data_IF_714279199799
#
_entry.id   IF_714279199799
#
_cell.length_a   1.000
_cell.length_b   1.000
_cell.length_c   1.000
_cell.angle_alpha   90.00
_cell.angle_beta   90.00
_cell.angle_gamma   90.00
#
_symmetry.space_group_name_H-M   'P 1'
#
loop_
_entity.id
_entity.type
_entity.pdbx_description
1 polymer ?
#
# COMPACT_ATOMS: atom_id res chain seq x y z
N UNK A 1 -2.57 11.02 10.63
CA UNK A 1 -2.24 10.58 9.19
C UNK A 1 -2.75 9.41 9.02
N UNK A 2 -3.24 9.17 7.76
CA UNK A 2 -4.12 8.08 7.49
C UNK A 2 -2.63 6.86 6.96
N UNK A 3 -2.94 5.83 7.14
CA UNK A 3 -2.02 4.95 6.95
C UNK A 3 -1.66 4.81 5.31
N UNK A 4 -0.60 4.87 4.80
CA UNK A 4 -0.36 5.13 3.28
C UNK A 4 -0.43 3.59 2.28
N UNK A 5 -1.20 3.60 1.81
CA UNK A 5 -1.10 2.30 0.80
C UNK A 5 0.13 2.85 -0.61
N UNK A 6 0.85 2.04 -0.91
CA UNK A 6 2.09 2.32 -2.07
C UNK A 6 1.51 1.22 -3.15
N UNK A 7 1.42 1.81 -4.40
CA UNK A 7 0.58 1.62 -5.56
C UNK A 7 1.19 1.48 -6.85
N UNK A 8 1.28 0.35 -7.74
CA UNK A 8 2.63 0.47 -8.73
C UNK A 8 1.07 -0.58 -9.79
N UNK A 9 1.10 0.27 -11.00
CA UNK A 9 0.19 0.33 -12.08
C UNK A 9 1.02 0.64 -13.52
N UNK A 10 0.62 -1.19 -13.91
CA UNK A 10 1.49 -1.19 -15.21
C UNK A 10 0.48 -1.44 -15.84
N UNK A 11 0.25 -0.52 -17.45
CA UNK A 11 -0.74 -0.70 -18.35
C UNK A 11 0.47 -0.24 -19.55
N UNK A 12 -0.46 -0.16 -20.80
CA UNK A 12 -0.22 0.62 -21.95
C UNK A 12 0.19 1.77 -21.92
N UNK A 13 1.04 2.43 -22.25
CA UNK A 13 1.13 4.03 -22.67
C UNK A 13 0.07 4.63 -23.44
N UNK A 14 -1.16 4.49 -24.05
CA UNK A 14 -2.04 4.93 -24.06
C UNK A 14 -3.42 5.00 -22.78
N UNK A 15 -3.40 3.95 -22.16
CA UNK A 15 -4.25 3.81 -21.27
C UNK A 15 -3.46 5.02 -20.03
N UNK A 16 -2.07 5.01 -19.30
CA UNK A 16 -1.59 5.58 -18.62
C UNK A 16 -1.62 7.68 -19.06
N UNK A 17 -1.79 7.68 -20.35
CA UNK A 17 -1.97 9.08 -20.61
C UNK A 17 -3.20 9.48 -20.78
N UNK A 18 -3.91 8.42 -20.49
CA UNK A 18 -5.59 8.90 -20.05
C UNK A 18 -6.29 9.12 -18.60
N UNK A 19 -5.32 8.80 -17.84
CA UNK A 19 -5.29 8.51 -16.28
C UNK A 19 -4.50 9.73 -15.41
N UNK A 20 -3.62 10.29 -16.38
CA UNK A 20 -2.71 11.35 -15.71
C UNK A 20 -3.40 13.00 -15.69
N UNK A 21 -3.02 13.63 -15.18
CA UNK A 21 -3.46 15.23 -15.28
C UNK A 21 -2.58 15.83 -16.39
N UNK A 22 -2.81 17.28 -16.49
CA UNK A 22 -1.66 18.38 -17.32
C UNK A 22 -0.23 18.06 -16.58
N UNK A 23 -0.27 17.64 -15.33
CA UNK A 23 0.82 18.14 -14.37
C UNK A 23 1.49 16.63 -14.56
N UNK A 24 0.92 15.80 -15.09
CA UNK A 24 1.43 14.25 -15.08
C UNK A 24 0.69 13.40 -13.35
N UNK A 25 0.47 13.75 -12.77
CA UNK A 25 -0.15 13.13 -11.56
C UNK A 25 -1.41 12.29 -12.22
N UNK A 26 -1.58 11.17 -11.25
CA UNK A 26 -2.59 10.00 -11.40
C UNK A 26 -4.22 10.98 -11.19
N UNK A 27 -4.75 11.09 -12.00
CA UNK A 27 -6.37 11.63 -11.54
C UNK A 27 -7.82 10.78 -12.11
N UNK A 28 -8.04 9.92 -10.61
CA UNK A 28 -9.37 9.16 -10.92
C UNK A 28 -10.43 9.79 -11.48
N UNK A 29 -10.84 10.92 -11.39
CA UNK A 29 -11.56 11.94 -12.37
C UNK A 29 -11.76 11.33 -13.48
N UNK A 30 -10.59 11.01 -14.42
CA UNK A 30 -10.41 10.17 -16.34
C UNK A 30 -11.44 9.12 -16.21
N UNK A 31 -11.90 8.43 -15.19
CA UNK A 31 -12.25 7.39 -15.18
C UNK A 31 -13.53 6.98 -14.56
N UNK A 32 -13.79 7.61 -12.99
CA UNK A 32 -14.77 7.43 -12.67
C UNK A 32 -14.91 9.04 -12.01
N UNK A 33 -15.14 10.04 -12.73
CA UNK A 33 -16.08 11.38 -11.93
C UNK A 33 -16.37 11.43 -10.87
N UNK A 34 -15.96 12.04 -10.08
CA UNK A 34 -16.73 12.67 -8.69
C UNK A 34 -17.78 13.88 -9.34
N UNK A 35 -19.36 13.44 -9.09
CA UNK A 35 -20.33 14.21 -9.35
C UNK A 35 -20.00 15.36 -8.95
N UNK A 36 -19.59 16.76 -9.64
CA UNK A 36 -20.01 18.06 -8.89
C UNK A 36 -20.13 18.83 -7.54
N UNK A 37 -22.15 18.15 -6.99
CA UNK A 37 -22.40 18.78 -6.05
C UNK A 37 -22.00 17.80 -4.98
N UNK A 38 -20.91 17.23 -5.24
CA UNK A 38 -20.24 16.59 -4.10
C UNK A 38 -19.27 16.89 -3.94
N UNK A 39 -18.81 18.00 -4.62
CA UNK A 39 -17.42 18.15 -4.41
C UNK A 39 -17.37 19.67 -3.12
N UNK A 40 -16.48 19.59 -2.64
CA UNK A 40 -16.70 20.63 -1.48
C UNK A 40 -17.52 20.52 -0.76
N UNK A 41 -18.44 19.65 -0.11
CA UNK A 41 -18.92 19.32 0.69
C UNK A 41 -18.11 18.83 2.05
N UNK A 42 -18.89 18.93 3.03
CA UNK A 42 -18.38 18.67 4.41
C UNK A 42 -18.70 16.85 5.09
N UNK A 43 -17.27 15.79 5.01
CA UNK A 43 -17.58 14.85 5.79
C UNK A 43 -16.64 15.06 7.16
N UNK A 44 -17.04 14.18 7.88
CA UNK A 44 -18.10 13.32 8.33
C UNK A 44 -19.35 14.34 8.73
N UNK A 45 -20.84 14.35 8.42
CA UNK A 45 -21.85 14.70 8.79
C UNK A 45 -21.75 15.17 10.27
N UNK A 46 -22.05 16.58 10.37
CA UNK A 46 -22.41 17.53 11.60
C UNK A 46 -23.39 17.12 11.84
N UNK A 47 -24.05 17.96 12.87
CA UNK A 47 -25.96 17.80 13.49
C UNK A 47 -26.33 18.96 11.96
N UNK A 48 -26.90 18.36 11.43
CA UNK A 48 -27.46 19.27 10.25
C UNK A 48 -28.24 19.86 10.56
N UNK A 49 -28.91 21.09 9.69
CA UNK A 49 -30.04 21.97 10.24
C UNK A 49 -30.97 21.03 9.08
N UNK A 50 -32.30 21.40 9.42
CA UNK A 50 -33.41 20.80 8.50
C UNK A 50 -33.17 21.01 6.66
N UNK A 51 -32.47 22.61 6.46
CA UNK A 51 -32.21 22.46 5.16
C UNK A 51 -31.31 21.68 4.37
N UNK A 52 -30.12 21.48 5.48
CA UNK A 52 -29.38 20.86 5.33
C UNK A 52 -29.46 19.21 5.08
N UNK A 53 -29.92 18.81 6.09
CA UNK A 53 -31.27 17.02 5.94
C UNK A 53 -31.65 17.28 4.80
N UNK A 54 -32.34 18.56 4.04
CA UNK A 54 -33.23 18.17 3.11
C UNK A 54 -32.13 17.78 1.61
N UNK A 55 -31.03 18.81 1.48
CA UNK A 55 -30.43 18.69 0.51
C UNK A 55 -29.30 17.47 0.65
N UNK A 56 -29.30 16.91 1.65
CA UNK A 56 -28.44 15.38 1.84
C UNK A 56 -29.23 14.48 1.01
N UNK A 57 -30.47 14.57 1.61
CA UNK A 57 -31.77 13.71 0.83
C UNK A 57 -31.65 13.69 -0.53
N UNK A 58 -31.54 14.81 -0.98
CA UNK A 58 -31.31 14.74 -2.67
C UNK A 58 -30.36 14.27 -3.15
N UNK A 59 -28.66 14.51 -2.90
CA UNK A 59 -27.42 14.10 -2.83
C UNK A 59 -27.77 12.41 -3.09
N UNK A 60 -28.45 12.30 -1.61
CA UNK A 60 -28.22 10.41 -1.48
C UNK A 60 -29.10 9.86 -2.79
N UNK A 61 -30.25 10.55 -2.56
CA UNK A 61 -31.27 10.04 -4.02
C UNK A 61 -30.87 10.13 -4.81
N UNK A 62 -29.63 10.86 -5.59
CA UNK A 62 -29.32 11.04 -7.15
C UNK A 62 -27.75 10.49 -6.80
N UNK A 63 -26.95 10.25 -6.40
CA UNK A 63 -25.74 10.17 -6.30
C UNK A 63 -25.40 8.74 -5.04
N UNK A 64 -26.22 8.27 -4.15
CA UNK A 64 -26.15 7.16 -3.04
C UNK A 64 -25.50 8.21 -2.03
N UNK A 65 -25.20 9.29 -2.13
CA UNK A 65 -23.68 9.66 -1.02
C UNK A 65 -24.35 11.27 -0.65
N UNK A 66 -24.39 11.82 0.02
CA UNK A 66 -24.48 12.94 0.36
C UNK A 66 -23.19 13.87 0.44
N UNK A 67 -21.77 13.60 0.69
CA UNK A 67 -20.68 13.91 0.71
C UNK A 67 -19.84 13.19 0.06
N UNK A 68 -18.25 13.67 -0.42
CA UNK A 68 -17.21 13.73 -1.31
C UNK A 68 -16.74 12.35 -0.83
N UNK A 69 -16.60 12.29 0.95
CA UNK A 69 -15.49 11.43 1.28
C UNK A 69 -16.22 10.03 1.22
N UNK A 70 -17.73 9.49 1.46
CA UNK A 70 -17.93 8.65 0.98
C UNK A 70 -18.59 7.99 -0.03
N UNK A 71 -18.27 9.08 -1.19
CA UNK A 71 -18.58 8.95 -2.19
C UNK A 71 -17.24 8.23 -2.94
N UNK A 72 -16.26 8.64 -2.14
CA UNK A 72 -14.81 8.34 -2.80
C UNK A 72 -14.42 7.14 -1.94
N UNK A 73 -14.67 6.63 -0.92
CA UNK A 73 -14.91 5.78 -0.34
C UNK A 73 -15.01 4.23 -1.44
N UNK A 74 -16.83 4.52 -1.55
CA UNK A 74 -17.73 3.89 -2.00
C UNK A 74 -17.34 3.30 -4.03
N UNK A 75 -16.59 4.59 -4.45
CA UNK A 75 -16.36 4.37 -5.97
C UNK A 75 -14.96 4.57 -6.55
N UNK A 76 -14.49 5.09 -5.31
CA UNK A 76 -12.70 4.78 -6.00
C UNK A 76 -11.99 3.55 -5.26
N UNK A 77 -12.81 3.73 -3.92
CA UNK A 77 -11.99 2.13 -2.93
C UNK A 77 -10.84 3.06 -2.06
N UNK A 78 -11.03 4.19 -1.92
CA UNK A 78 -10.45 4.75 -1.25
C UNK A 78 -10.66 6.46 -1.10
N UNK A 79 -9.91 7.13 0.05
CA UNK A 79 -10.62 7.95 1.15
C UNK A 79 -10.48 9.57 -0.43
N UNK A 80 -9.30 9.97 -1.06
CA UNK A 80 -9.26 10.64 -1.79
C UNK A 80 -8.09 10.37 -2.79
N UNK A 81 -8.16 11.10 -4.30
CA UNK A 81 -7.62 10.94 -5.30
C UNK A 81 -5.99 10.66 -5.09
N UNK A 82 -5.13 9.32 -6.40
CA UNK A 82 -3.97 9.27 -5.67
C UNK A 82 -3.09 10.27 -5.97
N UNK A 83 -1.71 10.22 -4.59
CA UNK A 83 -1.10 10.93 -4.79
C UNK A 83 0.61 10.61 -5.40
N UNK A 84 1.35 11.02 -6.01
CA UNK A 84 2.66 11.25 -6.56
C UNK A 84 3.31 11.39 -5.14
N UNK A 85 4.61 10.25 -5.19
CA UNK A 85 5.78 11.13 -4.07
C UNK A 85 6.81 11.79 -4.95
N UNK A 86 6.59 12.10 -6.32
CA UNK A 86 7.54 12.96 -6.97
C UNK A 86 6.97 13.49 -8.37
N UNK A 87 7.15 14.82 -8.64
CA UNK A 87 6.83 15.13 -9.63
C UNK A 87 6.62 14.51 -11.18
N UNK A 88 7.23 13.65 -10.58
CA UNK A 88 7.81 12.28 -12.11
C UNK A 88 7.50 11.06 -11.85
N UNK A 89 6.25 10.91 -11.57
CA UNK A 89 5.94 9.06 -10.56
C UNK A 89 6.01 8.22 -12.31
N UNK A 90 5.66 9.12 -13.44
CA UNK A 90 5.99 7.93 -14.79
C UNK A 90 7.16 7.62 -15.16
N UNK A 91 7.85 6.71 -14.59
CA UNK A 91 9.02 5.74 -14.47
C UNK A 91 8.60 4.79 -15.97
N UNK A 92 9.41 5.16 -16.70
CA UNK A 92 9.74 4.09 -17.83
C UNK A 92 10.79 2.88 -17.84
N UNK A 93 10.71 2.03 -17.15
CA UNK A 93 11.45 1.00 -17.00
C UNK A 93 13.04 1.58 -15.94
N UNK A 94 12.18 0.04 -15.15
CA UNK A 94 13.23 -0.71 -14.29
C UNK A 94 13.24 -0.57 -13.21
N UNK A 95 13.07 -1.67 -12.63
CA UNK A 95 12.65 -1.83 -10.61
C UNK A 95 12.42 -2.73 -10.80
N UNK A 96 12.97 -4.19 -9.55
CA UNK A 96 12.26 -5.15 -9.42
C UNK A 96 11.06 -5.15 -8.43
N UNK A 97 10.03 -5.64 -9.27
CA UNK A 97 9.07 -5.76 -8.96
C UNK A 97 8.34 -7.48 -9.70
N UNK A 98 7.13 -7.99 -9.28
CA UNK A 98 6.89 -9.03 -9.79
C UNK A 98 6.41 -9.42 -10.98
N UNK A 99 6.38 -8.42 -11.67
CA UNK A 99 5.75 -7.87 -13.20
C UNK A 99 7.38 -7.40 -13.92
N UNK A 100 7.74 -8.33 -14.76
CA UNK A 100 9.02 -7.78 -15.77
C UNK A 100 8.26 -6.38 -16.52
N UNK A 101 9.10 -5.17 -16.25
CA UNK A 101 8.27 -3.97 -17.36
C UNK A 101 8.89 -4.29 -18.64
N UNK A 102 7.92 -3.89 -18.74
CA UNK A 102 7.69 -3.68 -20.60
C UNK A 102 7.55 -2.14 -20.99
N UNK A 103 6.41 -1.57 -20.51
CA UNK A 103 5.98 -0.11 -20.80
C UNK A 103 4.87 0.23 -19.72
N UNK A 104 5.19 1.40 -19.73
CA UNK A 104 4.65 2.54 -19.11
C UNK A 104 4.06 1.60 -17.11
N UNK A 105 4.57 2.81 -16.16
CA UNK A 105 4.45 2.19 -14.90
C UNK A 105 3.87 3.47 -14.60
N UNK A 106 2.92 3.54 -13.52
CA UNK A 106 2.58 4.71 -12.58
C UNK A 106 2.91 4.44 -11.31
N UNK A 107 3.63 5.22 -10.34
CA UNK A 107 3.76 4.77 -8.67
C UNK A 107 2.71 5.96 -8.29
N UNK A 108 2.07 5.63 -7.05
CA UNK A 108 1.19 6.65 -6.21
C UNK A 108 1.06 6.19 -5.07
N UNK A 109 0.32 6.83 -4.81
CA UNK A 109 0.35 6.23 -3.44
C UNK A 109 -1.36 6.53 -2.94
N UNK A 110 -2.16 6.01 -2.42
CA UNK A 110 -3.77 6.38 -2.01
C UNK A 110 -4.02 5.54 -0.14
N UNK A 111 -5.33 6.89 0.37
CA UNK A 111 -5.35 6.28 2.01
C UNK A 111 -5.84 5.28 2.28
N UNK A 112 -5.27 4.09 3.27
CA UNK A 112 -5.70 3.17 3.76
C UNK A 112 -5.70 2.13 2.95
N UNK A 113 -6.33 2.05 1.58
CA UNK A 113 -6.09 1.03 0.87
C UNK A 113 -5.64 1.28 -0.72
N UNK A 114 -5.97 0.32 -1.71
CA UNK A 114 -5.34 0.48 -3.18
C UNK A 114 -7.32 1.14 -3.66
N UNK A 115 -6.93 1.93 -4.80
CA UNK A 115 -8.25 2.16 -5.66
C UNK A 115 -8.77 0.88 -6.32
N UNK A 116 -9.62 0.31 -5.64
CA UNK A 116 -9.94 -0.83 -5.90
C UNK A 116 -11.31 -0.69 -7.18
N UNK A 117 -12.90 0.35 -6.62
CA UNK A 117 -13.42 0.35 -7.52
C UNK A 117 -12.51 1.45 -8.72
N UNK A 118 -12.12 2.01 -8.80
CA UNK A 118 -11.23 2.67 -10.07
C UNK A 118 -9.88 1.91 -10.47
N UNK A 119 -9.90 0.77 -10.18
CA UNK A 119 -8.99 0.20 -10.97
C UNK A 119 -9.90 -1.01 -11.58
N UNK A 120 -10.94 -1.32 -10.94
CA UNK A 120 -12.22 -2.43 -11.88
C UNK A 120 -12.48 -1.40 -12.92
N UNK A 121 -12.69 -0.05 -12.76
CA UNK A 121 -13.39 1.12 -13.55
C UNK A 121 -12.91 0.90 -14.54
N UNK A 122 -11.39 1.01 -14.78
CA UNK A 122 -10.35 1.07 -15.55
C UNK A 122 -9.98 0.37 -16.60
N UNK A 123 -9.96 -1.07 -15.87
CA UNK A 123 -9.89 -2.26 -16.59
C UNK A 123 -11.55 -2.54 -17.52
N UNK A 124 -12.21 -1.73 -16.99
CA UNK A 124 -13.63 -2.11 -17.67
C UNK A 124 -14.03 -0.63 -18.63
N UNK A 125 -13.27 0.05 -19.04
CA UNK A 125 -12.52 1.43 -19.95
C UNK A 125 -11.95 0.78 -20.91
N UNK A 126 -11.00 -0.05 -20.58
CA UNK A 126 -10.29 -0.25 -21.57
C UNK A 126 -9.92 -2.07 -22.03
N UNK A 127 -11.38 -2.59 -21.94
CA UNK A 127 -11.52 -4.50 -22.03
C UNK A 127 -10.64 -5.04 -22.70
N UNK A 128 -9.51 -4.93 -23.77
CA UNK A 128 -8.64 -5.47 -24.04
C UNK A 128 -7.30 -5.49 -23.64
N UNK A 129 -7.25 -4.39 -22.65
CA UNK A 129 -5.49 -3.76 -22.17
C UNK A 129 -5.40 -5.46 -21.50
N UNK A 130 -4.05 -5.80 -20.51
CA UNK A 130 -4.22 -6.57 -19.45
C UNK A 130 -3.49 -5.48 -18.30
N UNK A 131 -3.77 -4.76 -17.62
CA UNK A 131 -3.34 -4.12 -16.53
C UNK A 131 -3.36 -5.09 -15.33
N UNK A 132 -1.88 -4.44 -14.57
CA UNK A 132 -1.00 -4.81 -13.90
C UNK A 132 -1.02 -4.23 -12.92
N UNK A 133 -1.16 -4.71 -11.49
CA UNK A 133 -1.41 -4.06 -10.36
C UNK A 133 -0.70 -4.71 -9.06
N UNK A 134 0.32 -3.91 -8.35
CA UNK A 134 0.54 -4.27 -6.99
C UNK A 134 0.19 -3.02 -6.44
N UNK A 135 0.18 -3.78 -4.61
CA UNK A 135 0.16 -2.79 -3.89
C UNK A 135 0.24 -3.24 -2.49
N UNK A 136 1.11 -1.96 -1.59
CA UNK A 136 1.60 -2.74 -0.33
C UNK A 136 0.86 -1.78 0.65
N UNK A 137 0.44 -1.49 1.72
CA UNK A 137 -0.57 -0.74 2.86
C UNK A 137 1.35 -0.80 3.85
N UNK A 138 1.65 0.79 4.13
CA UNK A 138 2.79 0.37 5.00
C UNK A 138 2.84 0.09 6.46
N UNK A 139 2.25 -0.94 6.65
CA UNK A 139 2.72 -1.90 7.84
C UNK A 139 3.33 -3.54 6.95
N UNK A 140 2.66 -3.70 5.53
CA UNK A 140 3.61 -4.96 4.65
C UNK A 140 2.63 -5.75 4.81
N UNK A 141 1.32 -5.69 4.64
CA UNK A 141 0.69 -6.56 3.78
C UNK A 141 0.35 -5.95 2.50
N UNK A 142 -0.11 -7.07 1.46
CA UNK A 142 -0.21 -6.39 0.17
C UNK A 142 -0.49 -7.65 -0.68
N UNK A 143 -1.07 -7.17 -1.87
CA UNK A 143 -1.31 -8.13 -3.22
C UNK A 143 -0.88 -7.34 -4.85
N UNK A 144 -0.27 -8.48 -5.33
CA UNK A 144 -0.43 -8.01 -6.79
C UNK A 144 -0.90 -8.96 -7.33
N UNK A 145 -1.25 -8.44 -8.72
CA UNK A 145 -2.84 -9.13 -9.24
C UNK A 145 -2.53 -8.86 -10.82
N UNK A 146 -2.98 -8.92 -11.66
CA UNK A 146 -3.56 -8.79 -12.84
C UNK A 146 -5.35 -8.81 -13.11
N UNK A 147 -5.56 -7.99 -14.20
CA UNK A 147 -6.88 -7.54 -14.19
C UNK A 147 -7.75 -7.22 -15.80
N UNK A 148 -8.26 -7.89 -16.31
CA UNK A 148 -8.67 -7.79 -17.44
C UNK A 148 -10.08 -7.59 -17.64
N UNK A 149 -11.08 -6.33 -18.27
CA UNK A 149 -12.61 -6.35 -18.34
C UNK A 149 -13.10 -6.87 -17.29
N UNK A 150 -12.70 -6.25 -15.76
CA UNK A 150 -13.19 -6.75 -14.31
C UNK A 150 -12.89 -7.66 -13.99
N UNK A 151 -11.87 -8.53 -14.68
CA UNK A 151 -11.57 -9.66 -13.94
C UNK A 151 -10.68 -9.59 -13.07
N UNK A 152 -10.24 -9.98 -12.21
CA UNK A 152 -9.20 -10.28 -11.58
C UNK A 152 -8.88 -11.36 -11.09
N UNK A 153 -7.27 -11.44 -11.77
CA UNK A 153 -6.67 -12.70 -11.21
C UNK A 153 -5.12 -12.25 -10.39
N UNK A 154 -5.49 -13.00 -9.31
CA UNK A 154 -4.63 -12.82 -8.03
C UNK A 154 -2.93 -13.77 -8.64
N UNK A 155 -1.93 -12.86 -8.44
CA UNK A 155 -0.82 -13.57 -9.01
C UNK A 155 0.05 -14.19 -7.07
N UNK A 156 -0.01 -13.10 -6.55
CA UNK A 156 0.43 -12.69 -5.02
C UNK A 156 0.19 -12.61 -4.46
N UNK A 157 -0.41 -13.15 -2.86
CA UNK A 157 -0.51 -12.44 -1.68
C UNK A 157 0.31 -12.56 -0.59
N UNK A 158 0.50 -11.29 0.26
CA UNK A 158 1.12 -11.22 1.34
C UNK A 158 0.47 -10.65 2.76
N UNK A 159 0.52 -10.85 3.89
CA UNK A 159 -0.05 -10.78 4.64
C UNK A 159 1.03 -10.21 6.01
N UNK A 160 0.90 -9.37 7.19
CA UNK A 160 1.71 -9.74 8.20
C UNK A 160 1.65 -10.86 8.88
N UNK A 161 3.29 -10.72 9.48
CA UNK A 161 3.69 -12.23 10.22
C UNK A 161 2.92 -12.36 11.52
N UNK A 162 2.12 -12.98 11.76
CA UNK A 162 2.06 -13.68 13.44
C UNK A 162 3.50 -13.66 14.24
N UNK A 163 3.15 -12.57 15.32
CA UNK A 163 3.85 -13.01 16.32
C UNK A 163 3.85 -13.44 17.72
N UNK A 164 4.54 -14.67 18.49
CA UNK A 164 4.07 -15.37 19.49
C UNK A 164 5.14 -14.71 20.60
N UNK A 165 5.95 -15.60 21.28
CA UNK A 165 6.68 -14.61 22.49
C UNK A 165 7.75 -14.21 22.54
N UNK A 166 7.65 -12.93 22.96
CA UNK A 166 9.16 -11.97 23.10
C UNK A 166 10.08 -11.80 23.93
N UNK A 167 11.40 -11.94 23.81
CA UNK A 167 12.21 -12.08 24.98
C UNK A 167 13.50 -11.23 24.72
N UNK A 168 13.17 -10.20 25.86
CA UNK A 168 14.16 -8.86 26.01
C UNK A 168 16.08 -9.62 26.24
N UNK A 169 16.71 -9.65 25.39
CA UNK A 169 18.59 -9.84 25.40
C UNK A 169 19.16 -8.59 25.47
N UNK A 170 19.53 -8.43 26.69
CA UNK A 170 20.11 -6.76 26.60
C UNK A 170 19.69 -6.07 25.87
N UNK A 171 20.44 -5.34 25.03
CA UNK A 171 19.47 -4.29 23.74
C UNK A 171 18.22 -4.84 22.90
N UNK A 172 18.38 -5.66 22.34
CA UNK A 172 17.80 -6.65 21.65
C UNK A 172 16.23 -7.81 21.88
N UNK A 173 15.56 -7.32 21.46
CA UNK A 173 14.46 -7.95 21.08
C UNK A 173 14.17 -9.19 20.20
N UNK A 174 13.83 -10.32 20.75
CA UNK A 174 14.06 -11.52 19.99
C UNK A 174 12.59 -11.79 19.78
N UNK A 175 11.95 -12.50 18.67
CA UNK A 175 10.50 -12.59 18.34
C UNK A 175 10.02 -13.81 17.82
N UNK A 176 9.08 -14.48 18.24
CA UNK A 176 8.79 -16.01 17.75
C UNK A 176 7.76 -15.42 16.19
N UNK A 177 8.67 -16.00 15.88
CA UNK A 177 7.03 -15.87 14.31
C UNK A 177 5.92 -17.23 14.32
N UNK A 178 4.94 -17.06 14.61
CA UNK A 178 4.19 -18.25 14.69
C UNK A 178 3.29 -18.33 13.66
N UNK A 179 2.98 -17.49 12.83
CA UNK A 179 2.45 -17.24 11.39
C UNK A 179 3.09 -16.84 10.76
N UNK A 180 3.19 -17.67 9.13
CA UNK A 180 3.97 -17.02 7.94
C UNK A 180 3.38 -15.76 7.52
N UNK A 181 4.78 -14.31 7.55
CA UNK A 181 4.01 -13.31 6.56
C UNK A 181 5.42 -12.41 5.75
N UNK A 182 5.12 -11.50 5.33
CA UNK A 182 6.11 -10.55 4.49
C UNK A 182 5.93 -11.18 3.09
N UNK A 183 7.63 -11.00 2.32
CA UNK A 183 7.57 -10.86 0.96
C UNK A 183 9.07 -11.04 0.42
N UNK A 184 9.16 -12.58 0.02
CA UNK A 184 10.97 -12.51 -0.72
C UNK A 184 11.13 -11.75 -1.50
N UNK A 185 11.26 -10.23 -1.31
CA UNK A 185 11.67 -9.18 -2.07
C UNK A 185 10.37 -7.89 -2.90
N UNK A 186 11.20 -6.93 -3.02
CA UNK A 186 11.59 -5.82 -2.62
C UNK A 186 11.82 -5.26 -1.42
N UNK A 187 10.55 -5.26 -0.85
CA UNK A 187 10.28 -4.45 0.57
C UNK A 187 9.86 -4.77 1.69
N UNK A 188 9.72 -5.79 1.89
CA UNK A 188 9.19 -6.68 3.63
C UNK A 188 10.05 -8.16 3.72
N UNK A 189 10.84 -8.20 4.45
CA UNK A 189 11.45 -9.98 4.90
C UNK A 189 10.30 -10.64 4.56
N UNK A 190 10.72 -11.78 4.55
CA UNK A 190 9.15 -12.88 4.49
C UNK A 190 9.82 -13.82 5.95
N UNK A 191 8.90 -13.72 6.47
CA UNK A 191 8.96 -14.16 7.90
C UNK A 191 8.40 -15.76 8.15
N UNK A 192 8.47 -16.66 8.32
CA UNK A 192 8.42 -18.20 8.68
C UNK A 192 8.11 -18.85 9.98
N UNK A 193 6.82 -19.45 10.07
CA UNK A 193 6.25 -19.71 11.44
C UNK A 193 7.63 -20.74 12.06
N UNK A 194 7.48 -20.70 13.12
CA UNK A 194 8.03 -21.81 13.86
C UNK A 194 9.93 -21.33 13.99
N UNK A 195 10.11 -20.12 13.43
CA UNK A 195 11.85 -19.23 13.41
C UNK A 195 11.86 -18.21 14.92
N UNK A 196 12.91 -17.42 14.95
CA UNK A 196 12.94 -16.76 15.99
C UNK A 196 13.80 -15.63 15.41
N UNK A 197 13.48 -14.21 15.38
CA UNK A 197 13.93 -13.07 14.48
C UNK A 197 14.14 -12.54 15.76
N UNK A 198 15.66 -11.72 15.63
CA UNK A 198 16.27 -10.73 15.93
C UNK A 198 16.44 -9.14 15.41
N UNK A 199 15.28 -7.88 15.96
CA UNK A 199 15.04 -7.03 15.88
C UNK A 199 13.94 -6.66 14.18
N UNK A 200 13.53 -6.12 14.45
CA UNK A 200 12.60 -6.10 13.18
C UNK A 200 13.46 -5.28 11.58
N UNK A 201 14.34 -4.43 12.20
CA UNK A 201 14.68 -3.53 10.77
C UNK A 201 15.96 -4.54 9.65
N UNK A 202 16.84 -5.44 11.04
CA UNK A 202 17.80 -6.16 10.42
C UNK A 202 17.52 -7.78 10.34
N UNK A 203 16.26 -8.46 10.47
CA UNK A 203 16.00 -9.47 10.80
C UNK A 203 16.46 -10.76 9.97
N UNK A 204 17.49 -10.89 11.49
CA UNK A 204 18.05 -12.36 11.39
C UNK A 204 17.18 -13.44 11.79
N UNK A 205 17.03 -14.17 10.69
CA UNK A 205 16.56 -16.03 11.68
C UNK A 205 17.48 -16.75 11.95
N UNK A 206 16.49 -17.32 12.88
CA UNK A 206 17.32 -18.36 13.97
C UNK A 206 16.07 -19.43 13.56
N UNK A 207 16.72 -20.83 13.86
CA UNK A 207 16.28 -22.46 13.98
C UNK A 207 15.75 -22.02 15.54
N UNK A 208 15.98 -21.72 16.30
CA UNK A 208 15.69 -22.06 18.07
C UNK A 208 15.96 -20.19 18.17
N UNK A 209 15.53 -20.27 19.97
CA UNK A 209 15.20 -19.15 20.79
C UNK A 209 16.72 -19.13 21.31
N UNK A 210 17.75 -20.31 21.50
CA UNK A 210 18.77 -20.44 22.18
C UNK A 210 20.08 -19.96 20.92
N UNK A 211 19.64 -20.02 19.91
CA UNK A 211 20.48 -19.52 18.48
C UNK A 211 20.42 -18.49 18.61
N UNK A 212 19.13 -17.59 18.70
CA UNK A 212 19.13 -15.90 18.86
C UNK A 212 19.78 -15.47 20.07
N UNK A 213 19.96 -16.18 20.95
CA UNK A 213 19.79 -15.85 22.23
C UNK A 213 21.12 -15.67 22.30
N UNK A 214 22.08 -16.23 21.67
CA UNK A 214 23.74 -16.44 21.15
C UNK A 214 24.35 -15.62 20.48
N UNK A 215 23.00 -15.62 19.45
CA UNK A 215 23.92 -14.48 18.55
C UNK A 215 23.57 -13.11 18.70
N UNK A 216 22.37 -12.88 20.04
CA UNK A 216 22.34 -11.46 20.58
C UNK A 216 24.13 -11.11 21.30
N UNK A 217 24.24 -12.04 22.02
CA UNK A 217 25.41 -11.79 22.96
C UNK A 217 26.36 -11.60 22.10
N UNK A 218 26.64 -12.17 20.97
CA UNK A 218 28.11 -11.24 19.81
C UNK A 218 28.02 -10.78 19.49
N UNK A 219 26.55 -10.01 19.01
CA UNK A 219 25.84 -8.41 18.58
C UNK A 219 26.84 -7.80 19.83
N UNK A 220 26.03 -7.74 20.62
CA UNK A 220 26.55 -6.79 22.25
C UNK A 220 28.31 -6.64 21.81
N UNK A 221 28.71 -8.10 22.19
CA UNK A 221 30.40 -7.65 21.84
C UNK A 221 30.65 -7.04 21.09
N UNK A 222 29.96 -6.93 19.47
CA UNK A 222 30.61 -6.32 18.39
C UNK A 222 30.47 -5.29 18.42
N UNK A 223 29.03 -4.88 19.22
CA UNK A 223 28.74 -3.25 19.52
C UNK A 223 29.89 -2.50 20.51
N UNK A 224 29.82 -3.30 21.26
CA UNK A 224 31.46 -2.61 22.68
C UNK A 224 32.65 -2.45 21.91
N UNK A 225 33.07 -3.68 20.57
CA UNK A 225 34.25 -3.13 20.46
C UNK A 225 34.13 -1.95 19.38
N UNK A 226 33.12 -1.71 18.72
CA UNK A 226 32.88 -0.23 17.92
C UNK A 226 32.57 0.79 18.50
N UNK A 227 32.39 0.72 19.61
CA UNK A 227 32.15 2.11 20.60
C UNK A 227 33.41 2.15 21.18
N UNK A 228 34.53 1.41 21.41
CA UNK A 228 35.95 1.30 21.86
C UNK A 228 36.70 2.06 20.48
N UNK A 229 36.29 1.27 19.12
CA UNK A 229 37.30 2.07 17.87
C UNK A 229 36.87 3.32 17.84
N UNK A 230 35.66 3.94 17.63
CA UNK A 230 35.12 5.19 17.44
C UNK A 230 35.30 6.16 18.60
N UNK A 231 35.87 5.67 20.17
CA UNK A 231 36.71 6.48 20.56
C UNK A 231 38.09 6.91 20.56
N UNK A 232 38.41 6.09 19.92
CA UNK A 232 39.92 6.09 19.87
C UNK A 232 40.18 6.93 18.61
N UNK A 233 39.76 7.13 17.68
CA UNK A 233 39.51 7.88 16.38
C UNK A 233 39.05 9.20 16.34
#
# INVERSE_FOLDING_TARGET
MPNWSYNILNASDEVLKQIVDEGGEIDFNTVVPMPKELQGTVSPSRDKTRKEKDASKKLIEKYGNDNWYDWSCENWGTKWNGVSDEPYSYVIGSGDTLFTYGEGIIHFRTAWSYPEGFIEALSKKFPNELIKFEWEEEQGFGEAFTIKNGEKEIQEEWDLPEWGEEVEVGIHTISECIGDGGREEPYTPKFKAGKWYIGIDECEEHDSLDEAKARCKVLEEEWEKRKIEIKLA
#
